data_IF_286008867695
#
_entry.id   IF_286008867695
#
_cell.length_a   1.000
_cell.length_b   1.000
_cell.length_c   1.000
_cell.angle_alpha   90.00
_cell.angle_beta   90.00
_cell.angle_gamma   90.00
#
_symmetry.space_group_name_H-M   'P 1'
#
loop_
_entity.id
_entity.type
_entity.pdbx_description
1 polymer ?
#
# COMPACT_ATOMS: atom_id res chain seq x y z
N UNK A 1 8.49 9.05 15.14
CA UNK A 1 9.56 9.03 16.04
C UNK A 1 10.36 8.37 16.15
N UNK A 2 11.84 8.04 15.69
CA UNK A 2 12.65 6.76 15.14
C UNK A 2 12.60 5.54 16.11
N UNK A 3 13.66 5.03 15.93
CA UNK A 3 13.96 3.43 16.65
C UNK A 3 14.69 4.00 17.60
N UNK A 4 15.74 4.36 17.44
CA UNK A 4 16.71 4.97 18.46
C UNK A 4 16.05 5.66 19.40
N UNK A 5 15.29 6.61 19.22
CA UNK A 5 14.53 7.31 20.54
C UNK A 5 13.37 6.75 21.32
N UNK A 6 13.15 5.78 20.40
CA UNK A 6 11.68 4.71 21.24
C UNK A 6 12.79 3.84 21.86
N UNK A 7 13.76 3.07 21.83
CA UNK A 7 14.75 2.57 22.56
C UNK A 7 15.12 3.54 23.98
N UNK A 8 15.52 4.37 23.79
CA UNK A 8 16.21 5.38 24.58
C UNK A 8 15.01 5.54 25.66
N UNK A 9 13.48 6.03 25.40
CA UNK A 9 12.11 5.97 26.09
C UNK A 9 11.97 4.66 26.79
N UNK A 10 11.93 3.34 26.15
CA UNK A 10 11.70 2.55 26.81
C UNK A 10 12.49 1.95 27.81
N UNK A 11 13.87 2.25 28.01
CA UNK A 11 15.17 2.33 28.92
C UNK A 11 14.99 2.82 29.97
N UNK A 12 14.19 4.30 30.21
CA UNK A 12 13.96 4.75 31.01
C UNK A 12 15.39 5.51 31.77
N UNK A 13 15.37 5.38 33.25
CA UNK A 13 16.16 5.73 33.53
C UNK A 13 17.54 4.53 34.10
N UNK A 14 17.47 3.52 33.48
CA UNK A 14 18.28 2.97 33.25
C UNK A 14 19.61 3.25 32.51
N UNK A 15 21.28 3.08 33.33
CA UNK A 15 22.18 3.55 32.65
C UNK A 15 22.57 2.52 31.41
N UNK A 16 22.86 3.27 30.24
CA UNK A 16 23.06 3.04 29.08
C UNK A 16 23.80 1.49 29.38
N UNK A 17 24.97 1.80 29.90
CA UNK A 17 25.64 0.81 30.01
C UNK A 17 25.07 -0.38 30.43
N UNK A 18 24.51 -0.70 32.02
CA UNK A 18 23.50 -1.16 32.48
C UNK A 18 22.74 -2.27 31.30
N UNK A 19 21.94 -1.42 30.52
CA UNK A 19 21.11 -1.20 29.89
C UNK A 19 21.86 -2.56 28.57
N UNK A 20 23.23 -1.77 28.03
CA UNK A 20 23.68 -2.96 26.93
C UNK A 20 24.08 -4.41 27.78
N UNK A 21 24.61 -4.14 28.86
CA UNK A 21 25.16 -5.68 29.58
C UNK A 21 23.28 -5.99 29.72
N UNK A 22 22.72 -5.83 29.47
CA UNK A 22 21.16 -7.15 29.76
C UNK A 22 20.99 -7.33 29.07
N UNK A 23 21.34 -6.53 27.49
CA UNK A 23 20.59 -6.72 26.21
C UNK A 23 21.78 -8.08 25.63
N UNK A 24 22.88 -8.21 26.38
CA UNK A 24 24.22 -8.99 26.17
C UNK A 24 24.42 -8.27 24.54
N UNK A 25 24.69 -7.21 24.82
CA UNK A 25 25.31 -5.97 23.46
C UNK A 25 26.24 -4.92 23.81
N UNK A 26 26.94 -4.46 23.03
CA UNK A 26 28.16 -3.64 23.14
C UNK A 26 27.24 -2.41 23.63
N UNK A 27 27.98 -1.56 24.73
CA UNK A 27 27.29 -0.54 24.83
C UNK A 27 28.25 0.84 24.00
N UNK A 28 28.74 0.95 23.20
CA UNK A 28 29.17 1.23 21.56
C UNK A 28 27.58 1.09 20.81
N UNK A 29 27.19 -0.13 20.26
CA UNK A 29 26.30 -0.42 19.69
C UNK A 29 24.67 0.21 20.13
N UNK A 30 24.54 -0.31 21.33
CA UNK A 30 23.30 0.36 21.82
C UNK A 30 23.95 2.25 22.10
N UNK A 31 25.02 2.98 21.82
CA UNK A 31 24.75 4.04 22.09
C UNK A 31 24.54 4.29 20.57
N UNK A 32 25.00 3.83 19.75
CA UNK A 32 24.90 4.32 17.96
C UNK A 32 23.48 3.87 17.46
N UNK A 33 22.50 2.75 18.04
CA UNK A 33 21.77 2.69 18.15
C UNK A 33 20.70 3.95 18.41
N UNK A 34 20.71 4.32 20.01
CA UNK A 34 19.84 5.43 20.76
C UNK A 34 20.62 7.10 20.30
N UNK A 35 21.04 6.75 18.85
CA UNK A 35 22.00 8.40 18.32
C UNK A 35 21.13 8.21 16.74
N UNK A 36 20.37 7.20 16.22
CA UNK A 36 19.79 7.04 14.71
C UNK A 36 21.36 6.28 13.98
N UNK A 37 22.56 6.30 14.37
CA UNK A 37 23.52 6.56 13.54
C UNK A 37 24.09 4.64 13.00
N UNK A 38 23.05 3.71 13.85
CA UNK A 38 22.54 2.60 13.71
C UNK A 38 21.51 1.89 13.89
N UNK A 39 20.72 1.51 12.89
CA UNK A 39 19.62 0.62 12.92
C UNK A 39 19.42 -0.74 14.05
N UNK A 40 20.45 -1.16 13.55
CA UNK A 40 20.83 -2.66 14.15
C UNK A 40 20.16 -3.91 13.22
N UNK A 41 20.36 -4.86 14.05
CA UNK A 41 19.81 -6.09 13.40
C UNK A 41 18.43 -6.88 13.85
N UNK A 42 17.74 -7.56 13.35
CA UNK A 42 16.44 -8.45 13.97
C UNK A 42 16.74 -8.70 15.17
N UNK A 43 17.92 -9.84 15.57
CA UNK A 43 18.78 -10.29 16.89
C UNK A 43 19.02 -9.38 17.83
N UNK A 44 19.54 -8.63 17.59
CA UNK A 44 19.94 -6.51 18.51
C UNK A 44 18.09 -6.82 19.05
N UNK A 45 17.63 -6.32 18.12
CA UNK A 45 16.04 -5.79 18.52
C UNK A 45 15.34 -7.21 19.26
N UNK A 46 15.54 -8.27 18.91
CA UNK A 46 15.04 -9.18 19.96
C UNK A 46 15.65 -9.08 21.29
N UNK A 47 16.82 -8.85 21.48
CA UNK A 47 17.61 -9.06 22.65
C UNK A 47 17.30 -7.60 23.53
N UNK A 48 16.61 -6.74 22.81
CA UNK A 48 16.54 -5.47 23.59
C UNK A 48 15.33 -5.92 23.91
N UNK A 49 14.31 -6.17 23.47
CA UNK A 49 13.52 -6.50 23.71
C UNK A 49 13.11 -7.59 25.10
N UNK A 50 13.91 -8.38 24.95
CA UNK A 50 14.03 -9.77 25.97
C UNK A 50 14.34 -8.61 27.08
N UNK A 51 15.37 -7.82 27.35
CA UNK A 51 15.90 -6.96 28.12
C UNK A 51 15.17 -6.10 28.73
N UNK A 52 13.96 -5.95 27.82
CA UNK A 52 12.89 -4.83 28.40
C UNK A 52 11.69 -5.51 28.70
N UNK A 53 11.04 -6.75 28.42
CA UNK A 53 10.38 -7.41 29.01
C UNK A 53 8.84 -7.18 27.79
N UNK A 54 9.59 -6.98 26.66
CA UNK A 54 8.44 -6.65 25.89
C UNK A 54 8.62 -7.10 24.45
N UNK A 55 7.39 -7.57 23.88
CA UNK A 55 7.11 -7.95 22.51
C UNK A 55 7.72 -7.06 20.80
N UNK A 56 8.52 -7.57 19.99
CA UNK A 56 8.59 -6.19 19.06
C UNK A 56 7.98 -5.60 17.98
N UNK A 57 6.48 -6.39 18.38
CA UNK A 57 5.39 -5.39 18.07
C UNK A 57 5.55 -3.94 18.69
N UNK A 58 5.52 -3.98 19.84
CA UNK A 58 5.44 -3.23 21.32
C UNK A 58 6.94 -1.86 20.94
N UNK A 59 7.83 -2.83 20.63
CA UNK A 59 9.06 -2.18 20.40
C UNK A 59 8.98 -1.47 19.32
N UNK A 60 8.38 -1.42 18.24
CA UNK A 60 7.98 -0.89 16.44
C UNK A 60 6.63 0.02 17.16
N UNK A 61 6.01 -0.26 17.70
CA UNK A 61 5.13 0.95 18.16
C UNK A 61 5.31 2.13 17.84
N UNK A 62 4.80 2.72 16.93
CA UNK A 62 4.96 4.61 16.82
C UNK A 62 6.37 5.16 16.11
N UNK A 63 7.27 4.02 15.75
CA UNK A 63 8.38 4.25 15.38
C UNK A 63 8.14 4.61 14.04
N UNK A 64 7.55 3.95 12.72
CA UNK A 64 7.52 4.52 11.71
C UNK A 64 5.89 5.05 11.45
N UNK A 65 5.19 5.57 12.51
CA UNK A 65 4.11 6.21 12.79
C UNK A 65 4.71 7.57 11.78
N UNK A 66 4.41 7.33 10.06
CA UNK A 66 4.41 8.77 9.26
C UNK A 66 3.06 9.40 9.82
N UNK A 67 4.21 10.83 10.43
CA UNK A 67 2.33 11.82 10.69
C UNK A 67 1.55 11.41 9.00
N UNK A 68 0.39 11.18 9.82
CA UNK A 68 -0.42 10.88 8.67
C UNK A 68 -1.37 12.06 8.85
N UNK A 69 -0.53 13.20 7.59
CA UNK A 69 -0.89 14.28 6.80
C UNK A 69 -2.41 13.67 6.50
N UNK A 70 -3.35 14.65 6.71
CA UNK A 70 -4.71 14.41 6.75
C UNK A 70 -4.63 14.74 5.22
N UNK A 71 -4.17 14.91 4.78
CA UNK A 71 -3.92 15.49 2.98
C UNK A 71 -2.68 15.03 2.37
N UNK A 72 -2.43 14.05 1.81
CA UNK A 72 -1.35 14.04 0.75
C UNK A 72 -1.06 15.01 -0.28
N UNK A 73 0.09 14.94 -0.78
CA UNK A 73 0.53 15.78 -1.67
C UNK A 73 -0.01 15.52 -2.79
N UNK A 74 -0.23 16.49 -4.16
CA UNK A 74 -1.01 16.36 -5.36
C UNK A 74 0.12 15.13 -5.81
N UNK A 75 -0.43 13.95 -6.51
CA UNK A 75 -0.02 12.87 -7.65
C UNK A 75 0.41 13.50 -8.99
N UNK A 76 1.32 13.61 -9.81
CA UNK A 76 0.64 13.98 -11.07
C UNK A 76 0.89 12.12 -12.06
N UNK A 77 -0.14 12.15 -12.49
CA UNK A 77 -0.19 10.91 -14.18
C UNK A 77 1.26 10.45 -14.44
N UNK A 78 2.09 11.08 -14.73
CA UNK A 78 3.94 11.04 -14.90
C UNK A 78 4.56 10.69 -14.13
N UNK A 79 4.30 10.05 -13.21
CA UNK A 79 5.31 8.82 -12.03
C UNK A 79 4.70 7.64 -13.32
N UNK A 80 5.82 6.39 -12.94
CA UNK A 80 5.94 5.70 -14.57
C UNK A 80 4.85 4.82 -14.21
N UNK A 81 4.23 4.33 -15.59
CA UNK A 81 2.85 3.86 -15.66
C UNK A 81 3.00 2.15 -15.03
N UNK A 82 2.67 1.36 -14.35
CA UNK A 82 2.42 -0.05 -14.51
C UNK A 82 1.73 -0.33 -15.74
N UNK A 83 2.69 -1.08 -16.87
CA UNK A 83 2.32 -1.55 -17.99
C UNK A 83 1.60 -2.63 -17.22
N UNK A 84 0.03 -3.50 -17.55
CA UNK A 84 -0.29 -4.64 -16.97
C UNK A 84 -0.06 -5.62 -18.42
N UNK A 85 -0.40 -5.08 -19.90
CA UNK A 85 0.00 -5.85 -21.23
C UNK A 85 0.45 -4.45 -21.99
N UNK A 86 0.39 -5.23 -23.55
CA UNK A 86 0.03 -4.14 -24.69
C UNK A 86 -0.59 -3.44 -24.68
N UNK A 87 -1.87 -3.45 -24.53
CA UNK A 87 -2.98 -2.90 -24.53
C UNK A 87 -3.33 -2.37 -23.44
N UNK A 88 -2.88 -2.44 -22.26
CA UNK A 88 -3.36 -1.64 -21.11
C UNK A 88 -2.46 -1.21 -19.84
N UNK A 89 -2.84 0.21 -19.53
CA UNK A 89 -1.96 0.73 -18.95
C UNK A 89 -2.77 0.94 -17.62
N UNK A 90 -1.84 1.19 -16.72
CA UNK A 90 -2.35 1.49 -14.89
C UNK A 90 -1.97 2.59 -14.74
N UNK A 91 -2.15 3.69 -14.20
CA UNK A 91 -1.60 4.86 -13.51
C UNK A 91 -2.57 5.29 -11.96
N UNK A 92 -1.23 4.72 -11.03
CA UNK A 92 -1.97 4.68 -9.61
C UNK A 92 -1.76 6.51 -9.32
N UNK A 93 -3.25 6.43 -8.79
CA UNK A 93 -3.33 8.05 -8.51
C UNK A 93 -3.24 8.72 -6.93
N UNK A 94 -2.71 7.49 -6.34
CA UNK A 94 -2.15 7.93 -4.56
C UNK A 94 -0.71 7.50 -4.79
N UNK A 95 0.03 8.12 -3.62
CA UNK A 95 1.49 7.61 -3.37
C UNK A 95 1.28 7.06 -2.10
N UNK A 96 2.48 6.37 -1.91
CA UNK A 96 2.46 5.37 -0.36
C UNK A 96 1.50 4.26 -0.26
N UNK A 97 0.77 3.69 -1.49
CA UNK A 97 -0.19 2.98 -1.03
C UNK A 97 -0.10 1.72 -0.64
N UNK A 98 1.31 1.25 -0.18
CA UNK A 98 1.18 0.14 1.15
C UNK A 98 1.23 0.71 2.54
N UNK A 99 0.81 1.66 2.16
CA UNK A 99 1.11 2.70 3.90
C UNK A 99 -0.59 3.25 4.13
N UNK A 100 -1.32 2.64 4.95
CA UNK A 100 -2.56 3.14 5.75
C UNK A 100 -3.89 3.50 4.40
N UNK A 101 -3.02 2.73 3.51
CA UNK A 101 -4.40 3.73 2.35
C UNK A 101 -5.53 2.14 2.55
N UNK A 102 -6.71 2.28 2.22
CA UNK A 102 -7.83 1.83 2.37
C UNK A 102 -8.58 1.41 0.81
N UNK A 103 -7.95 2.14 0.07
CA UNK A 103 -8.66 2.14 -1.12
C UNK A 103 -7.35 2.28 -2.39
N UNK A 104 -7.73 1.96 -3.81
CA UNK A 104 -6.61 1.71 -5.04
C UNK A 104 -6.72 2.69 -5.80
N UNK A 105 -7.32 4.14 -5.82
CA UNK A 105 -7.50 4.73 -7.00
C UNK A 105 -6.63 5.08 -8.04
N UNK A 106 -7.41 4.02 -9.30
CA UNK A 106 -6.44 4.08 -10.72
C UNK A 106 -7.02 5.09 -11.76
N UNK A 107 -6.28 5.37 -12.91
CA UNK A 107 -7.06 4.96 -14.53
C UNK A 107 -6.12 4.45 -14.99
N UNK A 108 -6.89 3.32 -15.17
CA UNK A 108 -7.23 2.63 -16.84
C UNK A 108 -6.98 3.29 -17.71
N UNK A 109 -6.07 2.77 -18.48
CA UNK A 109 -6.36 3.10 -19.81
C UNK A 109 -6.26 2.32 -20.73
N UNK A 110 -6.83 1.38 -21.89
CA UNK A 110 -6.96 0.36 -22.71
C UNK A 110 -7.21 0.61 -24.43
N UNK A 111 -6.26 0.51 -24.75
CA UNK A 111 -6.28 0.58 -26.00
C UNK A 111 -7.47 -0.53 -26.90
N UNK A 112 -8.12 0.01 -28.07
CA UNK A 112 -9.01 -1.04 -28.97
C UNK A 112 -8.89 -2.47 -28.57
N UNK A 113 -9.59 -2.84 -27.80
CA UNK A 113 -9.81 -4.52 -27.58
C UNK A 113 -8.99 -5.00 -26.58
N UNK A 114 -8.02 -3.90 -25.42
CA UNK A 114 -7.59 -4.31 -24.88
C UNK A 114 -8.75 -4.54 -23.90
N UNK A 115 -8.05 -5.71 -22.68
CA UNK A 115 -8.75 -6.75 -21.95
C UNK A 115 -8.34 -6.55 -20.66
N UNK A 116 -9.08 -6.75 -19.11
CA UNK A 116 -7.92 -6.69 -18.04
C UNK A 116 -8.83 -8.20 -17.59
N UNK A 117 -9.14 -8.98 -16.77
CA UNK A 117 -9.45 -10.17 -16.24
C UNK A 117 -8.63 -10.33 -14.86
N UNK A 118 -9.74 -10.29 -13.83
CA UNK A 118 -9.05 -9.96 -12.79
C UNK A 118 -10.32 -10.67 -11.46
N UNK A 119 -9.56 -11.35 -10.72
CA UNK A 119 -10.35 -11.85 -9.62
C UNK A 119 -9.49 -11.70 -8.37
N UNK A 120 -10.09 -10.62 -7.26
CA UNK A 120 -9.32 -9.94 -6.10
C UNK A 120 -9.63 -11.15 -4.85
N UNK A 121 -9.25 -10.50 -3.68
CA UNK A 121 -8.85 -11.11 -2.33
C UNK A 121 -10.48 -11.59 -1.71
N UNK A 122 -11.52 -12.00 -1.35
CA UNK A 122 -12.44 -11.76 -0.90
C UNK A 122 -12.84 -10.60 -0.23
N UNK A 123 -14.20 -10.25 -0.07
CA UNK A 123 -14.57 -8.63 0.66
C UNK A 123 -13.94 -8.27 0.09
N UNK A 124 -13.18 -7.81 -1.40
CA UNK A 124 -12.90 -6.63 -2.44
C UNK A 124 -14.34 -5.94 -2.91
N UNK A 125 -13.87 -5.10 -3.34
CA UNK A 125 -15.02 -4.58 -3.66
C UNK A 125 -14.36 -3.36 -4.81
N UNK A 126 -15.52 -2.60 -6.15
CA UNK A 126 -14.65 -2.34 -7.01
C UNK A 126 -15.76 -1.12 -7.40
N UNK A 127 -15.06 -0.15 -7.88
CA UNK A 127 -15.77 1.00 -8.47
C UNK A 127 -15.20 1.64 -9.74
N UNK A 128 -15.88 1.89 -10.87
CA UNK A 128 -15.75 2.01 -12.24
C UNK A 128 -16.40 2.84 -12.77
N UNK A 129 -15.75 4.01 -13.56
CA UNK A 129 -16.45 5.07 -13.87
C UNK A 129 -15.81 5.50 -15.22
N UNK A 130 -16.21 5.56 -16.19
CA UNK A 130 -16.06 5.56 -17.61
C UNK A 130 -15.81 6.83 -17.68
N UNK A 131 -14.38 7.21 -17.93
CA UNK A 131 -14.56 9.11 -18.30
C UNK A 131 -14.30 8.71 -20.16
N UNK A 132 -13.65 8.23 -20.46
CA UNK A 132 -13.73 8.13 -21.99
C UNK A 132 -13.79 6.39 -22.74
N UNK A 133 -14.02 6.44 -24.10
CA UNK A 133 -14.51 5.13 -24.60
C UNK A 133 -15.29 4.52 -23.97
N UNK A 134 -15.70 3.08 -24.54
CA UNK A 134 -16.54 2.26 -24.70
C UNK A 134 -16.29 0.98 -24.06
N UNK A 135 -16.70 0.34 -23.00
CA UNK A 135 -16.53 -0.44 -22.21
C UNK A 135 -17.72 -1.59 -22.00
N UNK A 136 -17.19 -2.97 -22.27
CA UNK A 136 -18.08 -3.89 -21.29
C UNK A 136 -17.10 -4.61 -20.19
N UNK A 137 -18.21 -4.94 -19.30
CA UNK A 137 -17.67 -5.54 -17.53
C UNK A 137 -18.62 -6.65 -17.90
N UNK A 138 -17.91 -8.18 -17.62
CA UNK A 138 -18.50 -9.46 -17.75
C UNK A 138 -17.85 -10.26 -17.10
N UNK A 139 -18.89 -11.33 -16.36
CA UNK A 139 -18.89 -11.58 -14.97
C UNK A 139 -19.24 -13.20 -15.39
N UNK A 140 -19.28 -14.21 -15.15
CA UNK A 140 -19.99 -15.79 -15.60
C UNK A 140 -21.20 -15.52 -15.60
N UNK A 141 -21.61 -14.69 -15.37
CA UNK A 141 -23.59 -14.31 -14.99
C UNK A 141 -24.11 -13.57 -15.61
N UNK A 142 -23.33 -12.23 -15.84
CA UNK A 142 -23.91 -11.05 -15.75
C UNK A 142 -22.82 -10.37 -17.14
N UNK A 143 -23.56 -9.40 -17.96
CA UNK A 143 -22.56 -8.53 -18.76
C UNK A 143 -23.19 -7.38 -19.04
N UNK A 144 -22.32 -6.16 -18.71
CA UNK A 144 -23.29 -5.07 -18.99
C UNK A 144 -21.86 -3.99 -19.74
N UNK A 145 -22.64 -3.13 -20.18
CA UNK A 145 -21.83 -2.27 -21.49
C UNK A 145 -22.08 -0.59 -21.24
N UNK A 146 -21.13 -0.54 -20.40
CA UNK A 146 -20.74 1.44 -19.95
C UNK A 146 -20.48 2.20 -21.11
N UNK A 147 -20.96 3.58 -21.70
CA UNK A 147 -20.57 4.67 -22.07
C UNK A 147 -19.72 5.28 -21.32
N UNK A 148 -19.39 7.26 -21.74
CA UNK A 148 -18.54 7.73 -20.91
C UNK A 148 -19.93 8.45 -20.09
N UNK A 149 -19.34 8.80 -18.96
CA UNK A 149 -20.09 9.08 -17.55
C UNK A 149 -20.92 8.23 -16.99
N UNK A 150 -20.59 6.85 -17.06
CA UNK A 150 -21.78 6.19 -16.61
C UNK A 150 -20.48 5.15 -16.14
N UNK A 151 -21.16 4.67 -14.63
CA UNK A 151 -20.52 3.62 -13.56
C UNK A 151 -20.97 2.61 -13.19
N UNK A 152 -20.13 1.66 -12.63
CA UNK A 152 -20.78 0.52 -11.76
C UNK A 152 -19.59 0.40 -10.92
N UNK A 153 -20.62 -0.59 -9.59
CA UNK A 153 -20.02 -0.96 -8.41
C UNK A 153 -20.17 -2.36 -8.40
N UNK A 154 -18.89 -2.89 -8.37
CA UNK A 154 -19.31 -4.38 -8.02
C UNK A 154 -18.67 -4.63 -6.64
N UNK A 155 -20.19 -5.23 -5.76
CA UNK A 155 -19.95 -5.19 -5.03
C UNK A 155 -19.60 -6.09 -3.95
N UNK A 156 -18.91 -7.41 -4.71
CA UNK A 156 -18.12 -8.26 -4.43
C UNK A 156 -17.15 -8.23 -5.89
N UNK A 157 -15.74 -8.07 -5.63
CA UNK A 157 -15.08 -8.16 -6.76
C UNK A 157 -14.07 -9.62 -6.75
N UNK A 158 -14.51 -10.72 -5.48
CA UNK A 158 -13.58 -11.68 -5.54
C UNK A 158 -14.22 -12.51 -6.83
N UNK A 159 -15.57 -12.20 -7.12
CA UNK A 159 -15.84 -13.37 -8.63
C UNK A 159 -15.04 -12.64 -9.53
N UNK A 160 -14.78 -13.60 -10.30
CA UNK A 160 -13.79 -13.41 -11.79
C UNK A 160 -15.07 -12.62 -12.19
N UNK A 161 -14.28 -11.27 -13.08
CA UNK A 161 -14.30 -10.73 -14.24
C UNK A 161 -13.67 -10.09 -15.17
N UNK A 162 -14.09 -9.17 -16.18
CA UNK A 162 -12.94 -8.89 -17.03
C UNK A 162 -13.54 -7.78 -17.39
N UNK A 163 -12.64 -6.78 -17.53
CA UNK A 163 -13.33 -5.32 -18.55
C UNK A 163 -12.21 -5.21 -19.64
N UNK A 164 -13.36 -4.95 -20.86
CA UNK A 164 -12.93 -5.09 -22.54
C UNK A 164 -12.95 -3.30 -22.78
N UNK A 165 -12.75 -2.96 -23.58
CA UNK A 165 -12.56 -1.88 -24.55
C UNK A 165 -13.18 -2.39 -25.42
N UNK A 166 -14.40 -2.38 -26.46
CA UNK A 166 -15.38 -2.62 -27.23
C UNK A 166 -15.48 -1.48 -28.12
N UNK A 167 -14.95 -0.52 -28.08
CA UNK A 167 -14.86 0.89 -29.04
C UNK A 167 -13.83 0.96 -30.13
N UNK A 168 -13.58 1.73 -30.60
CA UNK A 168 -12.46 2.07 -31.63
C UNK A 168 -11.57 2.65 -31.80
N UNK A 169 -11.48 3.53 -30.58
CA UNK A 169 -10.88 4.32 -29.72
C UNK A 169 -10.51 4.18 -28.23
N UNK A 170 -9.36 4.45 -27.90
CA UNK A 170 -8.77 4.49 -26.54
C UNK A 170 -9.81 4.43 -25.14
N UNK A 171 -10.29 3.52 -24.38
CA UNK A 171 -10.89 3.64 -23.64
C UNK A 171 -10.48 4.61 -21.97
N UNK A 172 -10.92 4.91 -21.37
CA UNK A 172 -9.71 5.66 -20.32
C UNK A 172 -11.07 5.44 -18.98
N UNK A 173 -10.96 4.55 -17.94
CA UNK A 173 -11.31 4.55 -16.23
C UNK A 173 -10.76 4.87 -15.78
N UNK A 174 -11.84 5.85 -14.66
CA UNK A 174 -11.39 5.64 -12.94
C UNK A 174 -11.94 4.44 -12.59
N UNK A 175 -11.15 3.72 -11.62
CA UNK A 175 -11.21 2.27 -11.14
C UNK A 175 -10.73 2.96 -9.50
N UNK A 176 -11.32 2.31 -8.36
CA UNK A 176 -11.14 2.95 -7.45
C UNK A 176 -11.08 0.82 -6.38
N UNK A 177 -10.61 0.25 -6.42
CA UNK A 177 -10.88 -0.76 -5.08
C UNK A 177 -10.59 -0.72 -3.94
N UNK A 178 -10.97 -1.60 -3.03
CA UNK A 178 -10.72 -1.66 -1.65
C UNK A 178 -10.87 -3.48 -1.12
N UNK A 179 -10.38 -3.46 -0.24
CA UNK A 179 -9.09 -3.15 0.28
C UNK A 179 -7.56 -3.02 -0.95
N UNK A 180 -6.90 -1.88 -0.72
CA UNK A 180 -5.38 -2.44 -1.71
C UNK A 180 -4.87 -3.37 -1.95
N UNK A 181 -5.07 -3.40 -3.51
CA UNK A 181 -4.60 -4.54 -4.05
C UNK A 181 -3.47 -4.68 -5.10
N UNK A 182 -2.76 -5.22 -5.25
CA UNK A 182 -1.28 -4.61 -6.21
C UNK A 182 -1.69 -5.47 -7.54
#
# INVERSE_FOLDING_TARGET
>A
MDLGQRIKGLRGSVRQREFARRCKIDASTINKIEKGSLIGTLDIHIKICQALGISLSTLYKGVYEEKINSLESISHPEEKPLTYNRQVIRHILAKNILFNKKMLPEILTLDPGGLVEEEMPPDSQKFIFVLEGKITIETKKDKYTLDPDQSLYITDASVEHSLRNIGSTTAKLLTITHPVVL
#
